data_IF_549767190061
#
_entry.id   IF_549767190061
#
_cell.length_a   1.000
_cell.length_b   1.000
_cell.length_c   1.000
_cell.angle_alpha   90.00
_cell.angle_beta   90.00
_cell.angle_gamma   90.00
#
_symmetry.space_group_name_H-M   'P 1'
#
loop_
_entity.id
_entity.type
_entity.pdbx_description
1 polymer ?
#
# COMPACT_ATOMS: atom_id res chain seq x y z
N UNK A 1 -4.63 -18.88 10.30
CA UNK A 1 -3.39 -20.09 11.30
C UNK A 1 -3.03 -19.46 12.72
N UNK A 2 -3.10 -20.76 13.26
CA UNK A 2 -2.31 -19.89 14.64
C UNK A 2 -0.96 -20.16 14.91
N UNK A 3 -0.27 -18.98 15.33
CA UNK A 3 1.47 -18.86 15.12
C UNK A 3 2.19 -20.25 15.80
N UNK A 4 2.94 -20.84 15.32
CA UNK A 4 3.91 -21.75 16.24
C UNK A 4 4.90 -20.95 17.03
N UNK A 5 5.34 -21.08 17.94
CA UNK A 5 6.52 -20.45 18.65
C UNK A 5 7.72 -21.04 17.47
N UNK A 6 8.12 -20.33 16.71
CA UNK A 6 9.67 -20.49 16.08
C UNK A 6 9.57 -19.28 15.15
N UNK A 7 9.66 -19.61 14.56
CA UNK A 7 9.50 -18.08 13.27
C UNK A 7 10.96 -16.98 14.06
N UNK A 8 12.05 -16.95 14.00
CA UNK A 8 12.74 -16.01 14.26
C UNK A 8 12.91 -15.43 12.95
N UNK A 9 12.15 -13.88 12.64
CA UNK A 9 12.30 -12.84 11.54
C UNK A 9 13.44 -12.74 11.07
N UNK A 10 13.96 -12.28 9.80
CA UNK A 10 15.33 -11.75 9.51
C UNK A 10 15.51 -10.46 10.13
N UNK A 11 16.44 -10.29 10.80
CA UNK A 11 17.17 -8.79 11.64
C UNK A 11 16.27 -7.71 10.71
N UNK A 12 16.34 -7.89 9.10
CA UNK A 12 16.07 -6.70 8.71
C UNK A 12 15.72 -7.21 6.90
N UNK A 13 14.41 -6.66 6.48
CA UNK A 13 13.60 -6.86 5.26
C UNK A 13 13.96 -5.68 4.11
N UNK A 14 13.86 -5.54 2.71
CA UNK A 14 14.07 -4.79 2.10
C UNK A 14 13.52 -5.61 0.38
N UNK A 15 12.14 -5.27 0.61
CA UNK A 15 11.34 -5.64 -0.83
C UNK A 15 11.68 -5.10 -2.12
N UNK A 16 12.34 -3.89 -1.83
CA UNK A 16 13.01 -3.23 -2.87
C UNK A 16 14.18 -4.10 -3.59
N UNK A 17 14.86 -4.61 -2.73
CA UNK A 17 15.92 -5.29 -3.42
C UNK A 17 15.78 -6.37 -3.61
N UNK A 18 14.98 -6.70 -3.54
CA UNK A 18 13.91 -8.32 -3.91
C UNK A 18 13.24 -8.09 -5.33
N UNK A 19 13.18 -6.85 -5.74
CA UNK A 19 12.29 -6.53 -6.96
C UNK A 19 10.92 -6.66 -6.78
N UNK A 20 10.23 -6.33 -5.70
CA UNK A 20 8.76 -6.19 -5.30
C UNK A 20 8.46 -5.11 -4.92
N UNK A 21 9.04 -3.69 -5.08
CA UNK A 21 8.48 -3.11 -5.27
C UNK A 21 8.86 -1.67 -6.64
N UNK A 22 7.60 -1.35 -7.06
CA UNK A 22 7.80 -0.60 -8.58
C UNK A 22 8.36 0.92 -7.44
N UNK A 23 8.98 1.92 -8.55
CA UNK A 23 9.52 3.36 -8.84
C UNK A 23 8.31 4.22 -8.38
N UNK A 24 8.45 5.15 -6.84
CA UNK A 24 7.51 6.22 -6.72
C UNK A 24 6.72 6.61 -7.33
N UNK A 25 5.50 7.03 -6.81
CA UNK A 25 4.58 7.53 -7.76
C UNK A 25 4.06 8.51 -7.37
N UNK A 26 3.05 9.44 -7.97
CA UNK A 26 2.54 10.70 -7.65
C UNK A 26 1.23 11.01 -7.72
N UNK A 27 0.60 10.60 -6.29
CA UNK A 27 -0.77 11.23 -6.17
C UNK A 27 -1.48 12.25 -6.22
N UNK A 28 -0.29 13.40 -6.37
CA UNK A 28 -0.49 14.67 -6.97
C UNK A 28 -1.99 15.45 -5.72
N UNK A 29 -2.83 16.21 -5.90
CA UNK A 29 -3.12 17.05 -5.47
C UNK A 29 -4.76 16.20 -4.81
N UNK A 30 -4.91 14.71 -5.17
CA UNK A 30 -5.69 14.02 -5.24
C UNK A 30 -5.56 12.78 -3.70
N UNK A 31 -6.82 13.15 -2.96
CA UNK A 31 -6.66 12.18 -1.45
C UNK A 31 -6.93 10.72 -1.89
N UNK A 32 -6.30 10.25 -2.92
CA UNK A 32 -5.93 8.32 -3.09
C UNK A 32 -4.90 7.93 -3.03
N UNK A 33 -4.49 8.52 -1.63
CA UNK A 33 -3.34 7.72 -1.00
C UNK A 33 -3.79 6.30 -0.41
N UNK A 34 -4.81 6.12 -0.33
CA UNK A 34 -5.76 4.97 0.04
C UNK A 34 -5.45 4.07 -0.72
N UNK A 35 -5.62 4.22 -2.23
CA UNK A 35 -5.40 3.52 -3.32
C UNK A 35 -4.36 2.88 -3.73
N UNK A 36 -3.35 3.97 -3.32
CA UNK A 36 -1.85 4.00 -3.91
C UNK A 36 -1.24 2.62 -3.13
N UNK A 37 -1.56 2.99 -1.47
CA UNK A 37 -0.81 1.95 -0.43
C UNK A 37 -1.86 0.38 -0.52
N UNK A 38 -2.60 0.38 -0.89
CA UNK A 38 -3.38 -0.79 -1.61
C UNK A 38 -2.78 -1.46 -3.06
N UNK A 39 -2.79 -0.70 -3.83
CA UNK A 39 -2.00 -1.11 -5.71
C UNK A 39 -0.49 -1.47 -4.96
N UNK A 40 0.23 -0.88 -4.37
CA UNK A 40 1.94 -0.68 -4.45
C UNK A 40 2.16 -2.26 -3.23
N UNK A 41 1.27 -2.53 -2.07
CA UNK A 41 0.68 -3.56 -1.95
C UNK A 41 0.59 -5.11 -2.24
N UNK A 42 -0.05 -5.04 -3.20
CA UNK A 42 -0.99 -5.97 -4.42
C UNK A 42 0.71 -5.77 -5.33
N UNK A 43 0.88 -4.78 -5.98
CA UNK A 43 1.99 -5.15 -6.90
C UNK A 43 3.89 -5.89 -6.43
N UNK A 44 3.37 -5.64 -5.15
CA UNK A 44 4.77 -6.35 -4.13
C UNK A 44 4.42 -7.77 -4.01
N UNK A 45 3.06 -8.33 -3.08
CA UNK A 45 2.76 -9.57 -3.40
C UNK A 45 2.52 -10.72 -4.91
N UNK A 46 2.04 -9.96 -6.24
CA UNK A 46 1.92 -10.64 -7.44
C UNK A 46 3.53 -10.43 -8.08
N UNK A 47 4.67 -9.68 -7.37
CA UNK A 47 6.11 -10.36 -8.08
C UNK A 47 6.20 -11.25 -7.13
N UNK A 48 6.08 -11.61 -5.43
CA UNK A 48 6.48 -12.42 -4.70
C UNK A 48 6.03 -13.87 -5.17
N UNK A 49 4.73 -13.83 -5.70
CA UNK A 49 4.15 -15.50 -6.35
C UNK A 49 4.14 -15.63 -7.31
N UNK A 50 4.01 -14.63 -8.34
CA UNK A 50 4.10 -14.70 -9.76
C UNK A 50 5.61 -14.77 -10.28
N UNK A 51 6.26 -13.63 -9.76
CA UNK A 51 8.10 -12.95 -10.35
C UNK A 51 7.78 -12.04 -11.48
N UNK A 52 5.91 -11.94 -11.55
CA UNK A 52 5.91 -10.32 -12.05
C UNK A 52 5.84 -9.07 -11.77
N UNK A 53 6.70 -8.17 -11.34
CA UNK A 53 6.22 -6.85 -11.22
C UNK A 53 5.53 -6.07 -12.30
N UNK A 54 4.16 -5.64 -12.33
CA UNK A 54 3.40 -4.93 -12.86
C UNK A 54 3.09 -3.80 -12.43
N UNK A 55 2.91 -2.61 -13.06
CA UNK A 55 2.29 -1.80 -12.69
C UNK A 55 1.17 -1.57 -12.63
N UNK A 56 -0.04 -1.43 -11.33
CA UNK A 56 -1.77 -1.45 -11.67
C UNK A 56 -2.12 -0.39 -11.36
N UNK A 57 -3.34 -0.33 -11.82
CA UNK A 57 -4.18 1.29 -11.75
C UNK A 57 -4.38 1.73 -10.61
N UNK A 58 -3.90 2.71 -9.95
CA UNK A 58 -4.67 3.37 -8.70
C UNK A 58 -5.92 4.00 -9.25
N UNK A 59 -5.88 4.64 -10.70
CA UNK A 59 -6.92 5.20 -11.30
C UNK A 59 -8.34 4.46 -11.28
N UNK A 60 -7.90 3.27 -11.79
CA UNK A 60 -9.21 2.26 -11.83
C UNK A 60 -10.06 2.11 -10.54
N UNK A 61 -9.43 2.07 -9.28
CA UNK A 61 -9.73 2.11 -7.59
C UNK A 61 -10.33 3.82 -7.64
N UNK A 62 -9.86 4.75 -7.91
CA UNK A 62 -10.46 5.92 -7.64
C UNK A 62 -11.50 6.47 -8.58
N UNK A 63 -11.96 5.63 -9.65
CA UNK A 63 -13.21 5.72 -10.76
C UNK A 63 -14.20 4.64 -10.29
N UNK A 64 -13.79 3.07 -10.07
CA UNK A 64 -14.73 2.47 -9.77
C UNK A 64 -15.07 1.92 -8.31
N UNK A 65 -14.14 2.32 -7.41
CA UNK A 65 -14.92 1.88 -6.33
C UNK A 65 -15.58 2.82 -5.62
N UNK A 66 -16.93 3.19 -5.37
CA UNK A 66 -17.73 3.97 -5.15
C UNK A 66 -18.24 3.91 -3.64
N UNK A 67 -18.22 2.20 -3.40
CA UNK A 67 -18.89 1.40 -2.16
C UNK A 67 -18.35 2.27 -1.30
N UNK A 68 -19.39 2.83 0.04
CA UNK A 68 -18.91 3.24 1.07
C UNK A 68 -17.65 2.75 1.85
N UNK A 69 -16.84 3.42 2.20
CA UNK A 69 -16.60 4.75 3.02
C UNK A 69 -15.57 5.70 1.92
N UNK A 70 -15.69 4.93 0.94
CA UNK A 70 -14.86 5.19 -0.52
C UNK A 70 -15.06 6.51 -1.23
N UNK A 71 -14.07 7.21 -1.70
CA UNK A 71 -15.08 8.40 -1.98
C UNK A 71 -13.88 9.00 -3.50
N UNK A 72 -13.17 8.08 -4.15
CA UNK A 72 -11.96 8.89 -5.00
C UNK A 72 -11.12 9.87 -4.11
N UNK A 73 -10.82 11.03 -4.60
CA UNK A 73 -9.78 11.95 -4.36
C UNK A 73 -10.45 12.19 -2.75
N UNK A 74 -11.54 12.29 -2.35
CA UNK A 74 -11.98 12.73 -0.87
C UNK A 74 -11.45 11.73 0.04
N UNK A 75 -11.24 10.16 -0.59
CA UNK A 75 -10.08 9.59 0.83
C UNK A 75 -11.27 8.23 0.58
N UNK A 76 -11.08 7.28 1.25
CA UNK A 76 -11.07 5.58 1.12
C UNK A 76 -10.31 4.90 2.12
N UNK A 77 -10.86 3.83 2.14
CA UNK A 77 -9.74 2.71 2.95
C UNK A 77 -9.22 1.73 2.12
N UNK A 78 -8.10 1.02 2.39
CA UNK A 78 -7.09 0.63 2.27
C UNK A 78 -8.28 -0.96 1.75
N UNK A 79 -8.74 -1.14 2.68
CA UNK A 79 -9.90 -2.85 2.96
C UNK A 79 -10.63 -2.82 1.63
N UNK A 80 -11.42 -1.41 1.24
CA UNK A 80 -12.34 -1.10 0.72
C UNK A 80 -11.47 -1.23 -1.04
N UNK A 81 -10.39 -1.29 -1.82
CA UNK A 81 -9.67 -1.52 -2.18
C UNK A 81 -9.21 -2.77 -2.76
N UNK A 82 -8.82 -3.55 -1.58
CA UNK A 82 -8.70 -4.64 -1.74
C UNK A 82 -9.80 -4.99 -2.16
N UNK A 83 -10.88 -5.09 -1.15
CA UNK A 83 -12.33 -5.38 -2.17
C UNK A 83 -12.79 -5.56 -3.25
N UNK A 84 -12.78 -4.31 -3.46
CA UNK A 84 -12.97 -3.92 -4.71
C UNK A 84 -12.20 -4.81 -6.05
N UNK A 85 -10.97 -5.14 -5.98
CA UNK A 85 -9.96 -6.08 -6.55
C UNK A 85 -10.48 -7.64 -6.50
N UNK A 86 -11.31 -8.14 -5.80
CA UNK A 86 -11.72 -9.33 -5.02
C UNK A 86 -13.04 -9.56 -5.83
N UNK A 87 -13.50 -8.48 -5.68
CA UNK A 87 -15.42 -8.16 -6.69
C UNK A 87 -15.08 -8.03 -8.03
N UNK A 88 -14.79 -7.32 -8.65
CA UNK A 88 -14.28 -7.55 -9.85
C UNK A 88 -13.30 -8.13 -11.05
N UNK A 89 -13.00 -9.23 -9.83
CA UNK A 89 -12.03 -10.32 -11.00
C UNK A 89 -10.68 -9.97 -10.96
N UNK A 90 -9.85 -8.72 -10.64
CA UNK A 90 -8.92 -8.43 -11.02
C UNK A 90 -8.82 -6.61 -10.80
N UNK A 91 -7.95 -6.33 -10.97
CA UNK A 91 -7.15 -4.68 -11.60
C UNK A 91 -6.35 -4.97 -12.90
N UNK A 92 -7.06 -3.46 -13.32
CA UNK A 92 -6.11 -3.29 -14.82
C UNK A 92 -4.74 -2.89 -14.14
N UNK A 93 -3.54 -2.34 -15.81
CA UNK A 93 -2.52 -1.60 -15.68
C UNK A 93 -2.65 -0.18 -15.62
N UNK A 94 -1.15 0.81 -15.05
CA UNK A 94 -1.19 1.55 -15.01
C UNK A 94 -1.22 2.18 -16.33
N UNK A 95 -1.00 1.60 -17.15
CA UNK A 95 -0.45 2.07 -18.88
C UNK A 95 -2.08 1.52 -19.48
N UNK A 96 -2.78 0.95 -19.50
CA UNK A 96 -4.17 0.96 -19.86
C UNK A 96 -5.29 1.31 -18.99
N UNK A 97 -4.94 1.96 -18.35
CA UNK A 97 -6.23 2.73 -17.26
C UNK A 97 -4.88 3.92 -16.48
N UNK A 98 -4.55 4.86 -16.94
CA UNK A 98 -3.41 5.77 -16.33
C UNK A 98 -4.16 6.59 -15.49
N UNK A 99 -3.22 6.82 -14.30
CA UNK A 99 -3.62 8.40 -13.59
C UNK A 99 -3.55 9.75 -14.19
N UNK A 100 -5.05 10.04 -13.30
CA UNK A 100 -5.21 11.40 -13.92
C UNK A 100 -5.74 12.21 -12.54
N UNK A 101 -5.32 11.92 -10.73
CA UNK A 101 -5.08 12.89 -10.26
C UNK A 101 -5.92 13.25 -9.84
N UNK A 102 -7.41 12.86 -10.39
CA UNK A 102 -9.04 14.10 -10.26
C UNK A 102 -9.77 12.55 -10.18
N UNK A 103 -11.18 12.76 -9.80
CA UNK A 103 -12.21 11.64 -10.06
C UNK A 103 -12.19 11.69 -11.52
N UNK A 104 -12.70 10.35 -11.85
CA UNK A 104 -13.44 9.96 -13.06
C UNK A 104 -14.54 9.50 -13.25
N UNK A 105 -15.10 9.05 -14.46
CA UNK A 105 -16.17 8.24 -14.21
C UNK A 105 -15.38 6.56 -14.56
N UNK A 106 -15.85 5.81 -13.89
CA UNK A 106 -15.63 4.41 -14.45
C UNK A 106 -15.99 3.63 -15.47
N UNK A 107 -14.18 3.71 -16.37
CA UNK A 107 -14.71 3.09 -17.57
C UNK A 107 -14.81 1.32 -18.06
N UNK A 108 -16.45 1.32 -18.49
CA UNK A 108 -16.83 0.13 -17.76
C UNK A 108 -16.18 -1.15 -18.72
N UNK A 109 -15.49 -0.23 -20.37
CA UNK A 109 -15.16 -1.25 -21.28
C UNK A 109 -13.41 -1.39 -20.43
N UNK A 110 -13.14 -1.04 -19.43
CA UNK A 110 -11.64 -1.49 -19.11
C UNK A 110 -11.39 -2.22 -17.60
N UNK A 111 -12.66 -1.87 -17.25
CA UNK A 111 -12.80 -2.97 -15.56
C UNK A 111 -12.90 -4.54 -15.79
N UNK A 112 -13.25 -4.87 -17.23
CA UNK A 112 -13.21 -5.89 -17.61
C UNK A 112 -11.99 -6.14 -17.73
N UNK A 113 -10.36 -5.97 -18.59
CA UNK A 113 -9.58 -6.59 -18.70
C UNK A 113 -8.88 -6.13 -17.15
N UNK A 114 -8.83 -7.11 -16.48
CA UNK A 114 -7.86 -7.71 -15.74
C UNK A 114 -6.36 -8.59 -15.73
N UNK A 115 -6.17 -8.04 -15.03
CA UNK A 115 -4.32 -8.81 -14.91
C UNK A 115 -3.90 -8.57 -13.81
N UNK A 116 -4.08 -9.02 -12.72
CA UNK A 116 -3.61 -9.05 -11.55
C UNK A 116 -5.21 -9.50 -10.80
N UNK A 117 -5.06 -10.73 -10.19
CA UNK A 117 -5.93 -10.37 -8.97
C UNK A 117 -5.49 -10.91 -7.51
N UNK A 118 -6.77 -10.90 -6.87
CA UNK A 118 -6.02 -11.17 -5.14
C UNK A 118 -7.37 -12.02 -4.73
N UNK A 119 -6.82 -13.03 -3.89
CA UNK A 119 -7.49 -13.83 -3.34
C UNK A 119 -8.61 -13.11 -2.17
N UNK A 120 -7.92 -12.54 -1.24
CA UNK A 120 -8.61 -12.32 0.30
C UNK A 120 -7.50 -11.28 0.27
N UNK A 121 -8.12 -9.93 1.35
CA UNK A 121 -7.02 -9.52 2.43
C UNK A 121 -7.44 -9.63 4.32
N UNK A 122 -6.37 -9.18 5.20
CA UNK A 122 -6.18 -9.32 5.90
C UNK A 122 -6.07 -8.53 7.00
N UNK A 123 -6.46 -7.58 8.11
CA UNK A 123 -6.14 -6.61 9.14
C UNK A 123 -5.22 -7.36 9.95
N UNK A 124 -3.65 -6.88 9.70
CA UNK A 124 -2.80 -6.80 10.78
C UNK A 124 -3.38 -6.44 12.11
N UNK A 125 -3.13 -7.28 13.56
CA UNK A 125 -3.82 -6.93 14.62
C UNK A 125 -3.27 -5.25 14.84
N UNK A 126 -4.72 -4.24 15.56
CA UNK A 126 -4.09 -2.73 15.37
C UNK A 126 -2.94 -2.84 16.93
N UNK A 127 -2.31 -1.76 16.57
CA UNK A 127 -1.22 -1.29 18.17
C UNK A 127 -0.41 -2.35 17.94
N UNK A 128 0.28 -3.02 17.33
CA UNK A 128 1.20 -4.30 17.33
C UNK A 128 2.32 -4.32 16.17
N UNK A 129 3.17 -3.60 16.68
CA UNK A 129 4.40 -3.20 15.66
C UNK A 129 5.02 -5.16 15.33
N UNK A 130 4.90 -5.98 16.50
CA UNK A 130 5.67 -7.14 16.53
C UNK A 130 4.48 -7.95 15.00
N UNK A 131 3.33 -7.78 15.44
CA UNK A 131 2.52 -8.42 14.26
C UNK A 131 2.92 -7.71 13.12
N UNK A 132 2.73 -6.58 12.82
CA UNK A 132 3.22 -5.65 11.80
C UNK A 132 4.68 -6.36 11.46
N UNK A 133 5.40 -6.27 11.94
CA UNK A 133 7.10 -6.91 11.13
C UNK A 133 6.63 -8.45 10.53
N UNK A 134 6.06 -9.24 11.77
CA UNK A 134 6.28 -10.54 10.83
C UNK A 134 4.91 -10.34 9.52
N UNK A 135 4.49 -9.77 9.26
CA UNK A 135 3.35 -9.21 8.01
C UNK A 135 4.28 -8.89 6.92
N UNK A 136 5.26 -8.05 7.63
CA UNK A 136 6.50 -7.05 6.21
C UNK A 136 7.24 -8.15 6.29
N UNK A 137 7.65 -9.01 7.19
CA UNK A 137 8.82 -9.88 6.62
C UNK A 137 8.13 -11.18 5.61
N UNK A 138 7.11 -11.25 5.03
CA UNK A 138 6.52 -12.16 4.28
C UNK A 138 5.58 -11.81 2.95
N UNK A 139 5.40 -9.73 3.42
CA UNK A 139 5.23 -9.48 2.00
C UNK A 139 5.07 -7.77 2.38
N UNK A 140 5.08 -7.04 1.45
CA UNK A 140 4.50 -5.66 1.52
C UNK A 140 3.39 -5.31 1.67
N UNK A 141 3.34 -4.36 3.04
CA UNK A 141 1.97 -3.75 3.69
C UNK A 141 1.35 -2.54 3.66
N UNK A 142 0.17 -2.35 2.98
CA UNK A 142 -0.40 -0.77 3.11
C UNK A 142 -0.63 -1.02 4.88
N UNK A 143 -0.45 0.69 5.33
CA UNK A 143 -0.73 0.92 6.75
C UNK A 143 -0.98 2.60 6.23
N UNK A 144 -1.51 2.98 7.64
CA UNK A 144 -2.39 4.42 7.60
C UNK A 144 -1.31 4.86 8.61
N UNK A 145 -0.24 6.01 8.45
CA UNK A 145 0.34 6.98 9.12
C UNK A 145 -0.47 8.76 9.22
N UNK A 146 0.23 9.22 10.75
CA UNK A 146 -0.08 10.76 10.78
C UNK A 146 0.73 11.68 9.69
N UNK A 147 0.68 12.26 8.90
CA UNK A 147 1.53 13.18 7.87
C UNK A 147 1.35 14.81 7.93
N UNK A 148 0.46 15.01 8.58
CA UNK A 148 -0.31 16.40 8.06
C UNK A 148 1.47 17.18 9.11
N UNK A 149 1.93 16.85 9.97
CA UNK A 149 3.30 17.48 10.69
C UNK A 149 3.84 18.11 9.79
N UNK A 150 4.73 19.70 10.53
CA UNK A 150 5.24 19.91 9.36
C UNK A 150 6.59 19.71 9.50
N UNK A 151 7.24 18.66 10.37
CA UNK A 151 8.22 17.86 10.75
C UNK A 151 8.14 17.12 9.42
N UNK A 152 7.05 15.69 9.29
CA UNK A 152 6.96 14.83 8.79
C UNK A 152 6.80 15.70 7.20
N UNK A 153 6.08 17.32 6.55
CA UNK A 153 6.44 17.52 5.47
C UNK A 153 7.80 17.44 5.09
N UNK A 154 8.48 18.40 5.69
CA UNK A 154 9.82 18.67 5.56
C UNK A 154 11.20 17.50 5.85
N UNK A 155 10.87 16.48 6.18
CA UNK A 155 11.76 15.22 6.29
C UNK A 155 12.61 14.81 5.32
N UNK A 156 13.65 14.94 5.01
CA UNK A 156 14.37 14.28 4.08
C UNK A 156 15.22 13.00 4.19
N UNK A 157 15.88 12.87 5.22
CA UNK A 157 16.63 11.37 5.52
C UNK A 157 16.93 11.13 7.12
N UNK A 158 17.10 10.00 7.35
CA UNK A 158 17.44 9.30 8.84
C UNK A 158 16.28 8.67 8.76
N UNK A 159 16.18 8.53 10.77
CA UNK A 159 14.35 7.74 11.12
C UNK A 159 14.12 8.77 11.85
N UNK A 160 12.92 8.93 11.23
CA UNK A 160 12.23 10.00 11.47
C UNK A 160 11.05 9.32 12.74
N UNK A 161 11.60 10.36 14.16
CA UNK A 161 11.31 9.79 15.64
C UNK A 161 10.29 10.71 16.13
N UNK A 162 9.87 11.86 15.16
CA UNK A 162 8.67 12.79 15.70
C UNK A 162 8.95 14.44 15.57
N UNK A 163 8.21 15.49 15.79
CA UNK A 163 6.61 14.99 17.08
C UNK A 163 5.74 14.19 15.22
N UNK A 164 4.68 13.26 16.01
CA UNK A 164 3.42 12.92 14.87
C UNK A 164 2.38 13.23 15.52
N UNK A 165 1.34 13.28 14.59
CA UNK A 165 0.07 13.64 15.19
C UNK A 165 -0.98 12.45 15.85
N UNK A 166 -1.61 12.18 16.41
CA UNK A 166 -2.51 11.07 16.28
C UNK A 166 -3.38 10.70 15.73
N UNK A 167 -3.65 11.85 14.60
CA UNK A 167 -4.98 11.67 13.33
C UNK A 167 -3.98 10.98 12.43
N UNK A 168 -4.26 9.64 12.16
CA UNK A 168 -4.21 9.00 10.74
C UNK A 168 -4.88 9.59 9.15
N UNK A 169 -4.26 10.35 8.52
CA UNK A 169 -4.38 11.29 7.21
C UNK A 169 -4.05 10.78 5.96
N UNK A 170 -2.76 9.75 5.95
CA UNK A 170 -2.58 9.10 4.85
C UNK A 170 -2.30 7.54 4.73
N UNK A 171 -2.15 6.86 3.62
CA UNK A 171 -2.34 5.73 3.50
C UNK A 171 -0.70 6.10 2.59
N UNK A 172 0.20 4.51 2.73
CA UNK A 172 1.55 4.40 2.78
C UNK A 172 1.68 3.24 2.01
N UNK A 173 2.92 2.15 1.58
CA UNK A 173 3.18 0.78 1.72
C UNK A 173 4.47 0.78 2.52
N UNK A 174 4.47 -0.19 3.91
CA UNK A 174 5.66 -0.53 4.02
C UNK A 174 6.19 -1.62 3.59
N UNK A 175 7.29 -1.41 2.96
CA UNK A 175 8.47 -2.35 2.02
C UNK A 175 9.18 -2.98 2.49
N UNK A 176 9.96 -2.64 3.85
CA UNK A 176 10.95 -3.26 4.90
C UNK A 176 10.70 -2.72 6.20
N UNK A 177 12.06 -3.27 6.67
CA UNK A 177 12.44 -2.39 8.13
C UNK A 177 13.60 -3.60 8.58
N UNK A 178 14.09 -2.34 9.95
CA UNK A 178 15.84 -2.27 9.87
C UNK A 178 16.23 -1.85 11.20
N UNK A 179 17.37 -2.10 11.10
CA UNK A 179 17.73 -1.19 12.36
C UNK A 179 18.68 -0.17 12.25
N UNK A 180 18.45 0.87 12.25
CA UNK A 180 20.28 1.91 12.33
C UNK A 180 20.62 2.66 13.63
N UNK A 181 21.64 1.68 13.79
CA UNK A 181 22.49 1.88 15.20
C UNK A 181 21.75 0.81 16.33
N UNK A 182 21.37 1.27 16.92
CA UNK A 182 19.78 0.93 18.13
C UNK A 182 18.23 1.59 18.01
N UNK A 183 18.41 1.80 17.00
CA UNK A 183 17.13 2.12 16.60
C UNK A 183 16.45 1.74 15.74
N UNK A 184 15.40 0.54 15.92
CA UNK A 184 14.65 0.13 14.79
C UNK A 184 13.82 1.37 13.76
N UNK A 185 13.18 0.52 12.61
CA UNK A 185 12.67 1.37 12.03
C UNK A 185 11.76 0.31 10.92
N UNK A 186 10.01 1.27 10.46
CA UNK A 186 9.76 0.50 9.00
C UNK A 186 10.42 1.42 7.87
N UNK A 187 10.70 0.71 6.94
CA UNK A 187 10.72 1.27 5.38
C UNK A 187 9.47 1.47 5.00
N UNK A 188 8.67 3.25 4.31
CA UNK A 188 7.65 3.20 3.91
C UNK A 188 8.13 3.42 1.89
N UNK A 189 6.96 3.55 1.60
CA UNK A 189 7.31 4.02 0.07
C UNK A 189 6.31 4.71 -0.43
N UNK A 190 6.25 5.86 -0.61
CA UNK A 190 5.11 6.67 -0.79
C UNK A 190 4.51 6.81 -2.09
#
# INVERSE_FOLDING_TARGET
MSPEFGDQLPDSVDWRAKGAVLGIKNQGGCGSCWAFAAIAAVEGINQLVTGNLISLSEQEIVDCQKKPPNNGCKGGSRGGAYQFIIDNGGINTEENYPYTARDGECDQDKINENYVTIDRYENVPSKNESALQKAVANQPVSVGIASSSFAFKSYQSGIFTGPCGAQIDHGVTIVGYGTEGEQRQFTGSR
#
